data_IF_217984956869
#
_entry.id   IF_217984956869
#
_cell.length_a   1.000
_cell.length_b   1.000
_cell.length_c   1.000
_cell.angle_alpha   90.00
_cell.angle_beta   90.00
_cell.angle_gamma   90.00
#
_symmetry.space_group_name_H-M   'P 1'
#
loop_
_entity.id
_entity.type
_entity.pdbx_description
1 polymer ?
#
# COMPACT_ATOMS: atom_id res chain seq x y z
N UNK A 1 -13.37 42.26 -12.25
CA UNK A 1 -12.91 41.51 -11.77
C UNK A 1 -11.43 40.70 -12.30
N UNK A 2 -10.55 40.92 -11.39
CA UNK A 2 -9.27 40.66 -11.76
C UNK A 2 -9.09 40.12 -12.15
N UNK A 3 -8.38 39.62 -12.95
CA UNK A 3 -7.81 38.07 -13.64
C UNK A 3 -6.68 37.76 -13.23
N UNK A 4 -6.60 36.65 -12.02
CA UNK A 4 -5.46 35.95 -11.41
C UNK A 4 -4.49 35.64 -12.64
N UNK A 5 -3.55 36.08 -12.35
CA UNK A 5 -2.34 35.59 -13.33
C UNK A 5 -2.41 34.14 -13.62
N UNK A 6 -2.87 33.33 -14.78
CA UNK A 6 -2.88 32.39 -14.81
C UNK A 6 -1.49 31.77 -14.55
N UNK A 7 -0.39 32.02 -14.39
CA UNK A 7 0.53 31.35 -14.38
C UNK A 7 0.65 30.79 -12.71
N UNK A 8 0.08 31.57 -12.16
CA UNK A 8 0.13 31.43 -10.60
C UNK A 8 -0.60 30.01 -10.22
N UNK A 9 -1.82 30.04 -11.12
CA UNK A 9 -2.62 28.96 -11.16
C UNK A 9 -1.91 27.99 -11.39
N UNK A 10 -1.36 27.70 -12.37
CA UNK A 10 -0.51 26.77 -12.65
C UNK A 10 1.17 26.37 -12.35
N UNK A 11 1.51 27.44 -10.99
CA UNK A 11 2.45 26.95 -10.76
C UNK A 11 1.92 26.02 -8.87
N UNK A 12 0.37 26.59 -8.72
CA UNK A 12 0.01 26.46 -7.72
C UNK A 12 -0.57 24.76 -7.72
N UNK A 13 -0.95 24.74 -8.89
CA UNK A 13 -1.38 22.98 -9.20
C UNK A 13 -0.22 22.40 -9.80
N UNK A 14 0.85 22.43 -10.16
CA UNK A 14 2.38 21.78 -10.29
C UNK A 14 3.01 21.41 -8.66
N UNK A 15 2.55 22.30 -7.64
CA UNK A 15 3.34 22.32 -6.11
C UNK A 15 2.15 21.39 -5.79
N UNK A 16 1.50 21.62 -5.94
CA UNK A 16 -0.35 21.02 -5.31
C UNK A 16 0.38 18.71 -6.08
N UNK A 17 0.36 19.16 -6.93
CA UNK A 17 0.61 17.36 -8.00
C UNK A 17 1.56 17.10 -6.97
N UNK A 18 2.83 17.57 -7.09
CA UNK A 18 4.33 17.29 -6.10
C UNK A 18 3.90 16.71 -4.39
N UNK A 19 3.56 17.59 -4.15
CA UNK A 19 2.79 17.36 -2.89
C UNK A 19 1.96 15.74 -2.63
N UNK A 20 1.01 15.95 -3.44
CA UNK A 20 0.09 15.04 -3.14
C UNK A 20 1.16 13.50 -3.70
N UNK A 21 1.67 13.74 -4.42
CA UNK A 21 2.64 12.63 -4.88
C UNK A 21 3.46 11.88 -3.74
N UNK A 22 4.25 13.32 -2.98
CA UNK A 22 5.43 12.49 -2.02
C UNK A 22 4.40 12.24 -1.18
N UNK A 23 3.09 12.39 -0.52
CA UNK A 23 2.49 11.81 0.81
C UNK A 23 1.81 10.59 0.49
N UNK A 24 1.64 10.37 -0.84
CA UNK A 24 1.37 8.97 -1.55
C UNK A 24 2.79 8.05 -1.55
N UNK A 25 3.78 8.56 -1.80
CA UNK A 25 5.15 8.01 -1.64
C UNK A 25 5.33 7.51 -0.12
N UNK A 26 5.28 8.29 1.08
CA UNK A 26 5.41 8.55 2.05
C UNK A 26 4.25 7.24 2.80
N UNK A 27 3.20 6.96 2.70
CA UNK A 27 2.32 6.07 3.31
C UNK A 27 2.18 4.97 2.26
N UNK A 28 2.76 5.02 1.13
CA UNK A 28 3.38 3.70 0.70
C UNK A 28 4.28 3.11 1.05
N UNK A 29 5.59 3.98 1.62
CA UNK A 29 6.57 3.76 2.41
C UNK A 29 6.26 3.43 3.65
N UNK A 30 5.40 4.05 4.31
CA UNK A 30 4.95 3.64 6.17
C UNK A 30 4.18 1.91 5.80
N UNK A 31 3.66 1.67 4.74
CA UNK A 31 2.97 0.37 4.36
C UNK A 31 3.96 -1.15 4.55
N UNK A 32 5.24 -0.70 3.60
CA UNK A 32 6.10 -0.91 2.85
C UNK A 32 6.74 -1.47 4.46
N UNK A 33 7.30 -0.44 5.14
CA UNK A 33 7.87 -0.95 6.40
C UNK A 33 7.13 -1.67 7.16
N UNK A 34 5.67 -1.73 7.49
CA UNK A 34 5.14 -2.43 8.13
C UNK A 34 5.01 -3.98 7.53
N UNK A 35 5.17 -4.16 6.70
CA UNK A 35 4.46 -5.73 5.79
C UNK A 35 6.11 -6.12 5.95
N UNK A 36 6.89 -4.96 5.83
CA UNK A 36 8.98 -5.82 6.07
C UNK A 36 8.75 -6.72 7.63
N UNK A 37 8.42 -5.75 8.65
CA UNK A 37 8.19 -6.42 9.69
C UNK A 37 7.45 -7.31 9.87
N UNK A 38 6.03 -7.51 9.20
CA UNK A 38 5.40 -8.68 9.51
C UNK A 38 5.87 -10.07 8.80
N UNK A 39 6.57 -9.68 6.92
CA UNK A 39 6.53 -10.91 6.88
C UNK A 39 8.18 -11.74 7.75
N UNK A 40 8.35 -10.81 8.08
CA UNK A 40 10.42 -11.45 8.70
C UNK A 40 9.23 -11.90 10.57
N UNK A 41 8.16 -11.80 11.01
CA UNK A 41 7.22 -12.42 11.87
C UNK A 41 6.79 -13.08 11.13
N UNK A 42 6.17 -13.28 10.24
CA UNK A 42 5.66 -14.95 9.81
C UNK A 42 6.97 -15.45 9.27
N UNK A 43 8.05 -15.53 8.36
CA UNK A 43 9.40 -16.24 8.60
C UNK A 43 9.51 -17.11 9.87
N UNK A 44 9.56 -16.18 10.63
CA UNK A 44 9.92 -16.48 12.45
C UNK A 44 9.08 -17.65 12.82
N UNK A 45 7.73 -17.55 12.52
CA UNK A 45 6.69 -18.28 13.26
C UNK A 45 6.41 -19.70 12.54
N UNK A 46 6.65 -19.52 11.07
CA UNK A 46 6.72 -20.95 10.31
C UNK A 46 8.15 -21.36 10.58
N UNK A 47 9.39 -20.85 10.82
CA UNK A 47 10.65 -21.43 11.52
C UNK A 47 10.68 -22.44 12.48
N UNK A 48 10.03 -21.31 13.43
CA UNK A 48 9.67 -22.02 14.84
C UNK A 48 8.32 -23.05 15.06
N UNK A 49 7.47 -23.09 13.88
CA UNK A 49 6.36 -24.38 14.09
C UNK A 49 7.46 -25.33 13.43
N UNK A 50 8.10 -24.95 12.47
CA UNK A 50 9.12 -26.02 11.77
C UNK A 50 10.23 -26.81 12.78
N UNK A 51 10.72 -26.28 13.12
CA UNK A 51 11.73 -26.60 14.39
C UNK A 51 11.03 -27.56 15.37
N UNK A 52 9.60 -27.01 15.96
CA UNK A 52 8.91 -27.44 16.88
C UNK A 52 8.66 -29.25 16.41
N UNK A 53 7.94 -29.24 14.98
CA UNK A 53 7.58 -30.25 14.15
C UNK A 53 8.95 -31.47 14.17
N UNK A 54 9.72 -30.98 13.52
CA UNK A 54 11.00 -31.28 13.48
C UNK A 54 11.44 -32.36 14.68
N UNK A 55 11.63 -31.37 16.20
CA UNK A 55 11.57 -32.19 17.26
C UNK A 55 10.46 -33.05 17.63
N UNK A 56 9.16 -32.58 17.52
CA UNK A 56 8.51 -33.56 17.57
C UNK A 56 8.35 -35.14 17.06
N UNK A 57 8.86 -35.31 15.76
CA UNK A 57 9.26 -35.97 14.48
C UNK A 57 10.38 -36.95 15.08
N UNK A 58 11.23 -36.70 15.41
CA UNK A 58 12.51 -36.84 16.02
C UNK A 58 12.27 -37.57 17.46
N UNK A 59 11.21 -37.64 18.08
CA UNK A 59 11.17 -37.74 19.79
C UNK A 59 10.17 -38.86 19.08
N UNK A 60 9.02 -39.36 18.11
CA UNK A 60 8.02 -39.75 17.72
C UNK A 60 7.08 -39.37 18.51
N UNK A 61 7.06 -37.97 19.19
CA UNK A 61 5.96 -37.41 20.08
C UNK A 61 5.23 -36.08 18.72
N UNK A 62 4.56 -37.34 18.27
CA UNK A 62 3.84 -35.70 17.03
C UNK A 62 2.31 -35.48 17.79
N UNK A 63 2.41 -34.55 18.53
CA UNK A 63 0.78 -34.24 19.43
C UNK A 63 0.41 -32.79 18.53
N UNK A 64 -0.73 -33.33 17.74
CA UNK A 64 -1.56 -32.24 17.24
C UNK A 64 -2.30 -31.02 17.86
N UNK A 65 -1.98 -31.32 19.06
CA UNK A 65 -3.32 -30.37 19.92
C UNK A 65 -2.14 -29.62 20.57
N UNK A 66 -1.02 -29.88 20.35
CA UNK A 66 0.29 -29.13 20.72
C UNK A 66 -0.05 -26.77 21.23
N UNK A 67 -0.07 -26.37 22.30
CA UNK A 67 -0.82 -25.25 22.09
C UNK A 67 0.36 -24.47 21.76
N UNK A 68 1.48 -24.36 21.40
CA UNK A 68 2.76 -23.61 21.02
C UNK A 68 2.36 -24.01 19.72
N UNK A 69 1.67 -24.98 18.94
CA UNK A 69 1.86 -25.26 17.98
C UNK A 69 0.60 -24.22 17.15
N UNK A 70 -0.42 -24.91 17.43
CA UNK A 70 -1.62 -23.58 17.67
C UNK A 70 -1.63 -22.35 18.04
N UNK A 71 -1.14 -21.65 18.65
CA UNK A 71 -0.46 -20.51 18.92
C UNK A 71 -0.04 -19.96 17.11
N UNK A 72 0.73 -20.69 17.03
CA UNK A 72 2.01 -20.15 15.87
C UNK A 72 1.45 -20.52 14.70
N UNK A 73 0.02 -21.23 14.19
CA UNK A 73 -0.14 -21.01 13.35
C UNK A 73 -1.03 -20.44 13.25
N UNK A 74 -1.95 -19.59 14.44
CA UNK A 74 -2.64 -18.74 14.60
C UNK A 74 -1.97 -17.24 14.37
N UNK A 75 -0.80 -16.90 14.50
CA UNK A 75 0.22 -15.94 14.87
C UNK A 75 0.68 -15.60 12.91
N UNK A 76 0.47 -17.30 12.20
CA UNK A 76 1.10 -17.55 11.05
C UNK A 76 -0.18 -16.84 10.16
N UNK A 77 -1.65 -17.12 10.60
CA UNK A 77 -2.79 -17.05 9.68
C UNK A 77 -2.95 -15.16 10.09
N UNK A 78 -2.65 -14.94 10.99
CA UNK A 78 -2.89 -13.38 11.07
C UNK A 78 -1.78 -12.34 10.94
N UNK A 79 -0.58 -12.69 10.23
CA UNK A 79 0.50 -12.42 9.29
C UNK A 79 -0.15 -12.51 7.96
N UNK A 80 -0.16 -13.67 7.22
CA UNK A 80 -0.82 -13.10 6.16
C UNK A 80 -2.00 -12.42 6.06
N UNK A 81 -3.15 -12.43 6.61
CA UNK A 81 -3.82 -11.47 6.86
C UNK A 81 -3.83 -9.96 6.72
N UNK A 82 -2.44 -9.82 7.11
CA UNK A 82 -2.18 -8.58 7.53
C UNK A 82 -1.39 -8.41 6.40
N UNK A 83 -0.61 -9.16 6.01
CA UNK A 83 0.21 -8.69 4.58
C UNK A 83 -1.00 -8.72 3.57
N UNK A 84 -1.67 -9.42 3.30
CA UNK A 84 -2.85 -9.16 2.15
C UNK A 84 -3.89 -7.52 2.55
N UNK A 85 -4.32 -7.40 3.85
CA UNK A 85 -4.45 -6.41 3.84
C UNK A 85 -4.00 -4.99 3.56
N UNK A 86 -2.40 -5.31 3.88
CA UNK A 86 -1.18 -3.87 3.48
C UNK A 86 -1.33 -3.98 2.09
N UNK A 87 -1.30 -4.69 1.59
CA UNK A 87 -0.72 -5.34 -0.37
C UNK A 87 -2.67 -4.53 -0.85
N UNK A 88 -4.06 -4.59 -0.31
CA UNK A 88 -4.93 -4.18 -0.77
C UNK A 88 -4.97 -2.36 -0.76
N UNK A 89 -4.21 -2.50 0.58
CA UNK A 89 -4.54 -1.09 1.19
C UNK A 89 -3.12 -0.02 -0.27
N UNK A 90 -1.99 -0.11 -0.19
CA UNK A 90 -0.93 0.24 -0.93
C UNK A 90 -1.48 0.08 -2.83
N UNK A 91 -2.56 -1.09 -3.18
CA UNK A 91 -3.26 -0.86 -4.15
C UNK A 91 -4.21 0.38 -4.32
N UNK A 92 -4.82 0.35 -3.11
CA UNK A 92 -5.25 1.48 -3.40
C UNK A 92 -5.03 3.07 -3.60
N UNK A 93 -4.04 2.76 -2.68
CA UNK A 93 -3.20 4.49 -2.44
C UNK A 93 -2.46 4.74 -4.32
N UNK A 94 -2.11 3.62 -5.12
CA UNK A 94 -1.43 3.40 -6.49
C UNK A 94 -2.32 3.83 -7.71
N UNK A 95 -3.55 3.32 -7.54
CA UNK A 95 -4.67 3.09 -8.17
C UNK A 95 -5.86 4.00 -7.82
N UNK A 96 -5.59 5.16 -6.88
CA UNK A 96 -6.26 6.19 -6.71
C UNK A 96 -6.00 7.33 -7.88
N UNK A 97 -7.43 7.59 -8.41
CA UNK A 97 -7.33 8.62 -9.86
C UNK A 97 -6.85 10.27 -9.22
N UNK A 98 -5.64 10.12 -10.41
CA UNK A 98 -4.30 11.51 -9.93
C UNK A 98 -5.47 12.70 -10.64
N UNK A 99 -5.22 13.78 -10.01
CA UNK A 99 -5.51 15.00 -10.23
C UNK A 99 -6.17 15.40 -11.51
N UNK A 100 -6.86 15.75 -12.29
CA UNK A 100 -7.33 16.12 -13.34
C UNK A 100 -6.89 17.16 -14.05
N UNK A 101 -6.61 16.62 -15.21
CA UNK A 101 -5.44 17.44 -16.32
C UNK A 101 -6.98 18.67 -17.55
N UNK A 102 -6.64 19.76 -16.59
CA UNK A 102 -7.31 21.20 -16.72
C UNK A 102 -6.81 21.82 -18.13
N UNK A 103 -5.70 20.93 -18.57
CA UNK A 103 -5.30 21.63 -19.81
C UNK A 103 -5.96 21.65 -20.93
N UNK A 104 -7.10 20.38 -20.60
CA UNK A 104 -7.88 19.90 -22.28
C UNK A 104 -9.09 20.80 -22.23
N UNK A 105 -9.54 21.84 -21.11
CA UNK A 105 -10.32 22.53 -21.34
C UNK A 105 -10.87 23.58 -22.05
N UNK A 106 -9.60 24.02 -22.75
CA UNK A 106 -9.55 25.16 -23.18
C UNK A 106 -9.45 25.52 -24.91
N UNK A 107 -9.98 24.34 -26.01
CA UNK A 107 -9.61 24.35 -26.73
C UNK A 107 -10.99 24.26 -27.47
N UNK A 108 -12.32 24.68 -26.91
CA UNK A 108 -13.59 24.17 -27.54
C UNK A 108 -14.64 25.33 -28.01
N UNK A 109 -13.95 26.49 -27.98
CA UNK A 109 -14.75 28.02 -28.13
C UNK A 109 -13.98 29.12 -28.44
N UNK A 110 -14.05 28.97 -30.05
CA UNK A 110 -14.08 30.44 -30.62
C UNK A 110 -13.71 30.37 -32.01
N UNK A 111 -14.59 30.12 -33.55
CA UNK A 111 -14.18 30.63 -34.52
C UNK A 111 -15.95 30.31 -34.59
N UNK A 112 -16.49 31.62 -35.30
CA UNK A 112 -17.16 31.97 -35.86
C UNK A 112 -16.80 32.42 -36.90
N UNK A 113 -17.03 32.16 -38.39
CA UNK A 113 -16.61 32.56 -39.01
C UNK A 113 -17.61 33.28 -40.01
N UNK A 114 -17.78 34.45 -39.94
CA UNK A 114 -18.08 36.01 -40.76
C UNK A 114 -17.11 36.45 -41.47
N UNK A 115 -17.68 35.96 -42.92
CA UNK A 115 -18.51 36.71 -43.91
C UNK A 115 -18.54 38.09 -43.91
#
# INVERSE_FOLDING_TARGET
MQRQPHWRSKFNEIVQVCTDELKKTTEIGKKMLNASKTNSSLHEAYEELGVLVAKAIEKKQLDWDNPRALELISKIKRCQTNLHDIETEVNKIKFAPGPVDISKNHNSKEHPKDQ
#
